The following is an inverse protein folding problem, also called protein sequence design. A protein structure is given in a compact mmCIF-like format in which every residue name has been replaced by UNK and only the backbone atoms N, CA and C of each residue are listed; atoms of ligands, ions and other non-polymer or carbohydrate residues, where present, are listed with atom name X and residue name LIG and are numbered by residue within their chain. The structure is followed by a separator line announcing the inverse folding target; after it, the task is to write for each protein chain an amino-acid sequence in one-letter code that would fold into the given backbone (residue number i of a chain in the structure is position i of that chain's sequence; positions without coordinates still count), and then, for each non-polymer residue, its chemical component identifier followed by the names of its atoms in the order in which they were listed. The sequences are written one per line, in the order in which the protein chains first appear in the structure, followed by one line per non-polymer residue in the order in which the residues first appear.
data_IF_356667350189
#
_entry.id   IF_356667350189
#
_cell.length_a   1.000
_cell.length_b   1.000
_cell.length_c   1.000
_cell.angle_alpha   90.00
_cell.angle_beta   90.00
_cell.angle_gamma   90.00
#
_symmetry.space_group_name_H-M   'P 1'
#
loop_
_entity.id
_entity.type
_entity.pdbx_description
1 polymer ?
#
# COMPACT_ATOMS: atom_id res chain seq x y z
N UNK A 1 0.17 30.03 10.77
CA UNK A 1 1.08 29.02 9.52
C UNK A 1 0.38 28.36 9.10
N UNK A 2 -0.10 27.92 8.30
CA UNK A 2 -1.09 27.31 7.62
C UNK A 2 -0.07 25.46 7.72
N UNK A 3 -0.83 24.55 8.77
CA UNK A 3 -0.54 23.56 8.77
C UNK A 3 0.00 22.39 7.55
N UNK A 4 1.07 21.48 7.88
CA UNK A 4 1.43 20.53 6.34
C UNK A 4 0.01 20.28 5.51
N UNK A 5 -1.05 19.93 6.20
CA UNK A 5 -2.09 19.04 5.54
C UNK A 5 -2.67 20.23 5.08
N UNK A 6 -2.91 21.52 5.15
CA UNK A 6 -3.66 22.32 4.54
C UNK A 6 -3.10 22.51 3.65
N UNK A 7 -1.43 23.16 3.56
CA UNK A 7 -0.98 23.23 2.21
C UNK A 7 -0.77 22.36 0.87
N UNK A 8 -1.16 21.30 1.46
CA UNK A 8 -0.72 20.26 0.71
C UNK A 8 -2.20 19.85 0.04
N UNK A 9 -3.38 20.19 1.00
CA UNK A 9 -4.71 20.15 0.47
C UNK A 9 -5.13 20.88 -0.51
N UNK A 10 -4.58 22.23 -0.18
CA UNK A 10 -4.84 23.08 -1.76
C UNK A 10 -4.10 23.06 -2.86
N UNK A 11 -2.38 22.37 -2.60
CA UNK A 11 -2.05 21.74 -4.08
C UNK A 11 -2.64 20.95 -4.78
N UNK A 12 -3.25 20.12 -3.97
CA UNK A 12 -3.70 18.80 -4.43
C UNK A 12 -5.17 18.50 -4.52
N UNK A 13 -5.82 19.77 -4.35
CA UNK A 13 -7.38 20.24 -4.68
C UNK A 13 -8.76 18.83 -3.78
N UNK A 14 -7.82 18.33 -3.09
CA UNK A 14 -8.52 17.57 -1.94
C UNK A 14 -9.96 18.14 -1.56
N UNK A 15 -10.99 17.20 -2.15
CA UNK A 15 -12.37 17.76 -1.63
C UNK A 15 -12.86 17.16 -0.62
N UNK A 16 -13.98 17.36 0.34
CA UNK A 16 -14.68 17.37 1.21
C UNK A 16 -14.39 16.39 1.93
N UNK A 17 -15.23 15.02 1.46
CA UNK A 17 -14.57 13.93 1.62
C UNK A 17 -13.68 13.13 2.04
N UNK A 18 -12.60 13.36 1.27
CA UNK A 18 -11.11 12.98 1.34
C UNK A 18 -10.85 13.51 2.67
N UNK A 19 -11.01 14.98 2.61
CA UNK A 19 -10.24 15.77 3.86
C UNK A 19 -11.04 15.17 5.42
N UNK A 20 -12.39 14.90 5.23
CA UNK A 20 -12.95 14.09 6.10
C UNK A 20 -12.25 12.94 6.61
N UNK A 21 -12.54 11.64 5.53
CA UNK A 21 -11.47 10.51 5.38
C UNK A 21 -9.89 10.28 6.21
N UNK A 22 -9.75 11.71 5.93
CA UNK A 22 -7.75 11.94 6.45
C UNK A 22 -7.75 12.16 7.61
N UNK A 23 -8.75 12.83 7.79
CA UNK A 23 -8.94 13.70 9.53
C UNK A 23 -9.15 12.53 10.24
N UNK A 24 -10.15 11.62 9.57
CA UNK A 24 -10.75 10.43 10.76
C UNK A 24 -10.02 9.31 11.01
N UNK A 25 -8.91 9.23 9.46
CA UNK A 25 -8.13 8.47 10.10
C UNK A 25 -6.61 8.47 10.64
N UNK A 26 -6.51 9.76 10.80
CA UNK A 26 -5.34 10.45 11.88
C UNK A 26 -5.76 10.27 13.40
N UNK A 27 -7.37 10.72 13.40
CA UNK A 27 -7.69 10.73 14.73
C UNK A 27 -8.09 9.47 15.57
N UNK A 28 -8.51 8.24 14.43
CA UNK A 28 -8.61 7.02 14.92
C UNK A 28 -6.59 6.13 15.45
N UNK A 29 -5.61 6.74 14.47
CA UNK A 29 -4.65 6.39 15.05
C UNK A 29 -3.69 6.79 16.26
N UNK A 30 -4.31 8.14 16.60
CA UNK A 30 -4.03 9.00 17.99
C UNK A 30 -5.02 7.72 19.16
N UNK A 31 -6.21 8.05 19.05
CA UNK A 31 -7.19 7.48 20.08
C UNK A 31 -6.75 5.77 20.36
N UNK A 32 -6.29 5.29 19.28
CA UNK A 32 -6.54 3.40 19.14
C UNK A 32 -4.79 3.14 18.87
N UNK A 33 -3.73 2.61 20.12
CA UNK A 33 -2.69 2.10 20.13
C UNK A 33 -3.08 0.91 18.91
N UNK A 34 -2.39 0.98 17.69
CA UNK A 34 -2.11 0.38 16.58
C UNK A 34 -0.98 -0.71 16.92
N UNK A 35 -1.64 -1.99 17.35
CA UNK A 35 -0.47 -2.85 17.60
C UNK A 35 0.13 -3.44 15.91
N UNK A 36 1.19 -4.44 16.03
CA UNK A 36 1.76 -5.82 15.32
C UNK A 36 0.32 -6.40 14.84
N UNK A 37 -0.44 -6.68 15.70
CA UNK A 37 -1.62 -7.82 15.10
C UNK A 37 -2.95 -6.97 15.20
N UNK A 38 -3.09 -5.82 15.48
CA UNK A 38 -4.60 -5.06 15.21
C UNK A 38 -3.95 -3.67 14.37
N UNK A 39 -3.42 -3.61 13.12
CA UNK A 39 -2.99 -2.31 12.20
C UNK A 39 -4.00 -1.24 12.19
N UNK A 40 -4.01 -0.21 12.18
CA UNK A 40 -5.66 0.70 11.34
C UNK A 40 -5.86 0.08 9.55
N UNK A 41 -6.43 0.52 8.83
CA UNK A 41 -6.29 -0.21 7.83
C UNK A 41 -7.58 1.19 7.09
N UNK A 42 -6.76 2.00 5.93
CA UNK A 42 -7.63 2.46 4.73
C UNK A 42 -7.79 1.69 3.53
N UNK A 43 -8.96 1.75 3.25
CA UNK A 43 -9.98 0.60 2.05
C UNK A 43 -9.93 1.55 1.23
N UNK A 44 -9.53 1.05 -0.26
CA UNK A 44 -9.97 1.65 -1.17
C UNK A 44 -10.05 1.25 -2.33
N UNK A 45 -11.40 1.47 -3.63
CA UNK A 45 -11.05 0.77 -4.40
C UNK A 45 -9.71 0.87 -5.39
N UNK A 46 -9.84 -0.64 -6.20
CA UNK A 46 -8.29 -0.53 -7.10
C UNK A 46 -8.40 0.45 -8.04
N UNK A 47 -7.44 1.24 -8.05
CA UNK A 47 -6.95 2.71 -8.77
C UNK A 47 -8.30 4.09 -7.98
N UNK A 48 -8.52 4.06 -7.02
CA UNK A 48 -9.08 5.00 -6.59
C UNK A 48 -8.51 5.73 -5.93
N UNK A 49 -7.14 6.34 -6.39
CA UNK A 49 -6.50 7.45 -5.47
C UNK A 49 -5.91 7.11 -3.86
N UNK A 50 -5.76 5.69 -3.58
CA UNK A 50 -5.06 5.40 -2.44
C UNK A 50 -3.65 6.58 -2.20
N UNK A 51 -3.07 6.11 -2.74
CA UNK A 51 -1.52 7.19 -3.01
C UNK A 51 -1.91 8.80 -2.59
N UNK A 52 -2.87 9.74 -2.56
CA UNK A 52 -3.35 10.85 -2.51
C UNK A 52 -3.63 10.47 -1.21
N UNK A 53 -4.81 9.42 -1.11
CA UNK A 53 -5.22 9.30 0.26
C UNK A 53 -4.30 9.28 1.78
N UNK A 54 -3.21 8.38 1.63
CA UNK A 54 -2.13 8.34 3.01
C UNK A 54 -1.32 9.47 2.33
N UNK A 55 -0.72 10.11 1.46
CA UNK A 55 -0.03 11.41 1.26
C UNK A 55 -0.60 12.53 2.51
N UNK A 56 -2.07 12.55 1.95
CA UNK A 56 -2.96 13.33 2.87
C UNK A 56 -2.90 13.17 4.50
N UNK A 57 -3.25 11.82 4.91
CA UNK A 57 -2.86 11.18 5.93
C UNK A 57 -1.17 11.80 6.66
N UNK A 58 -0.44 11.71 5.70
CA UNK A 58 1.23 11.68 6.51
C UNK A 58 1.49 13.44 6.44
N UNK A 59 0.63 13.78 5.44
CA UNK A 59 0.81 15.09 5.82
C UNK A 59 -0.01 15.62 7.39
N UNK A 60 -1.25 15.27 7.62
CA UNK A 60 -2.22 15.36 8.45
C UNK A 60 -1.32 14.88 9.96
N UNK A 61 -0.36 13.74 9.73
CA UNK A 61 -0.09 13.17 11.05
C UNK A 61 1.17 14.12 11.29
N UNK A 62 1.97 14.79 10.62
CA UNK A 62 2.78 16.04 10.40
C UNK A 62 2.21 17.14 11.40
N UNK A 63 0.93 17.45 11.33
CA UNK A 63 0.04 18.39 11.99
C UNK A 63 0.36 17.93 13.30
N UNK A 64 0.17 16.65 13.66
CA UNK A 64 -0.15 15.85 14.52
C UNK A 64 0.82 15.53 15.54
N UNK A 65 2.14 16.24 15.22
CA UNK A 65 3.66 15.74 15.76
C UNK A 65 4.29 14.48 15.95
N UNK A 66 3.74 14.04 14.54
CA UNK A 66 4.55 12.62 14.05
C UNK A 66 5.27 13.28 13.56
N UNK A 67 6.59 12.53 13.11
CA UNK A 67 7.94 13.34 13.25
C UNK A 67 8.58 12.63 11.79
N UNK A 68 8.36 11.19 11.15
CA UNK A 68 8.85 10.56 10.92
C UNK A 68 7.66 9.76 9.89
N UNK A 69 7.70 9.39 8.90
CA UNK A 69 6.98 8.49 7.90
C UNK A 69 7.81 7.36 7.42
N UNK A 70 7.16 6.35 7.26
CA UNK A 70 8.00 5.55 6.42
C UNK A 70 6.83 4.66 5.63
N UNK A 71 6.79 4.88 4.36
CA UNK A 71 6.43 4.38 3.19
C UNK A 71 7.16 2.97 2.48
N UNK A 72 6.00 2.00 3.30
CA UNK A 72 6.22 0.28 2.60
C UNK A 72 5.74 0.25 1.15
N UNK A 73 6.30 -0.10 0.15
CA UNK A 73 6.04 0.06 -1.17
C UNK A 73 6.60 -1.51 -1.75
N UNK A 74 5.67 -2.30 -2.19
CA UNK A 74 5.85 -3.63 -3.35
C UNK A 74 6.43 -3.07 -4.26
N UNK A 75 7.05 -4.32 -4.14
CA UNK A 75 7.84 -4.98 -5.42
C UNK A 75 8.42 -4.52 -6.36
N UNK A 76 8.67 -3.61 -7.67
CA UNK A 76 9.77 -3.31 -8.57
C UNK A 76 10.70 -1.78 -8.32
N UNK A 77 11.91 -1.89 -8.93
CA UNK A 77 12.50 -0.44 -8.55
C UNK A 77 12.11 0.47 -8.61
N UNK A 78 11.10 0.02 -10.19
CA UNK A 78 10.21 1.16 -11.10
C UNK A 78 9.38 1.89 -10.12
N UNK A 79 8.29 0.91 -9.27
CA UNK A 79 7.40 1.00 -8.69
C UNK A 79 7.59 1.97 -7.54
N UNK A 80 9.08 1.47 -6.77
CA UNK A 80 9.56 2.59 -5.75
C UNK A 80 9.85 4.36 -6.25
N UNK A 81 10.54 3.77 -7.03
CA UNK A 81 11.28 5.09 -8.14
C UNK A 81 9.94 6.39 -8.28
N UNK A 82 8.72 5.22 -8.96
CA UNK A 82 7.22 5.90 -9.24
C UNK A 82 6.89 6.73 -7.75
N UNK A 83 6.75 6.30 -6.69
CA UNK A 83 6.36 6.32 -5.53
C UNK A 83 7.06 7.68 -4.71
N UNK A 84 8.32 7.26 -4.80
CA UNK A 84 9.48 8.64 -4.75
C UNK A 84 9.22 10.12 -5.20
N UNK A 85 9.26 9.41 -6.66
CA UNK A 85 8.78 10.90 -8.12
C UNK A 85 7.51 11.49 -7.71
N UNK A 86 6.18 11.16 -7.12
CA UNK A 86 5.07 11.37 -6.81
C UNK A 86 5.22 12.15 -5.32
N UNK A 87 5.92 11.31 -4.19
CA UNK A 87 5.65 11.83 -2.88
C UNK A 87 6.85 13.35 -3.43
N UNK A 88 7.64 13.41 -3.62
CA UNK A 88 8.56 14.28 -4.08
C UNK A 88 7.88 15.39 -4.40
N UNK A 89 7.03 15.89 -5.67
CA UNK A 89 6.37 15.77 -6.51
C UNK A 89 5.02 16.65 -5.28
N UNK A 90 4.40 15.84 -4.92
CA UNK A 90 3.21 16.32 -3.98
C UNK A 90 4.20 17.48 -2.61
N UNK A 91 5.12 17.05 -2.29
CA UNK A 91 5.25 17.63 -0.74
C UNK A 91 6.74 18.43 -1.40
N UNK A 92 6.71 18.90 -2.68
CA UNK A 92 7.57 19.85 -3.24
C UNK A 92 8.12 21.04 -2.44
N UNK A 93 6.63 21.74 -2.20
CA UNK A 93 7.41 22.91 -1.81
C UNK A 93 8.00 23.00 -0.10
N UNK A 94 7.38 21.87 0.44
CA UNK A 94 7.73 21.65 1.93
C UNK A 94 8.99 21.26 1.76
N UNK A 95 9.49 20.22 0.32
CA UNK A 95 11.14 20.02 0.78
C UNK A 95 11.87 21.08 0.62
N UNK A 96 12.02 21.97 -0.44
CA UNK A 96 12.28 23.69 -1.06
C UNK A 96 12.56 24.44 0.31
N UNK A 97 11.52 24.44 0.98
CA UNK A 97 11.25 25.07 2.40
C UNK A 97 12.32 24.81 3.39
N UNK A 98 12.82 23.33 3.35
CA UNK A 98 13.55 22.74 3.92
C UNK A 98 12.61 21.96 5.51
N UNK A 99 11.52 21.59 5.18
CA UNK A 99 10.99 21.24 6.25
C UNK A 99 10.53 20.00 5.98
N UNK A 100 10.91 19.37 5.52
CA UNK A 100 10.20 17.77 5.13
C UNK A 100 11.81 17.35 3.63
N UNK A 101 12.42 15.95 4.53
CA UNK A 101 13.22 15.86 3.59
C UNK A 101 12.23 13.98 3.42
N UNK A 102 12.42 13.90 2.20
CA UNK A 102 12.16 12.64 1.37
C UNK A 102 13.49 11.86 0.65
N UNK A 103 13.60 10.27 1.40
CA UNK A 103 14.86 9.42 1.17
C UNK A 103 13.99 8.29 0.64
N UNK A 104 14.55 7.75 -0.90
CA UNK A 104 14.74 6.39 -0.76
C UNK A 104 15.94 5.51 -0.16
N UNK A 105 14.98 4.44 0.53
CA UNK A 105 16.22 3.63 1.29
C UNK A 105 17.64 3.16 0.97
N UNK A 106 16.94 2.74 -0.48
CA UNK A 106 18.08 2.30 -1.27
C UNK A 106 19.60 3.06 -2.23
N UNK A 107 18.74 4.89 -1.91
CA UNK A 107 19.85 5.83 -2.72
C UNK A 107 20.31 6.28 -1.06
N UNK A 108 19.59 6.43 -0.18
CA UNK A 108 20.02 7.28 0.87
C UNK A 108 21.39 7.13 1.60
N UNK A 109 22.03 8.41 1.57
CA UNK A 109 23.42 7.92 2.19
C UNK A 109 23.21 7.49 3.97
N UNK A 110 24.53 6.69 4.23
CA UNK A 110 24.46 6.13 5.29
C UNK A 110 24.60 6.77 6.77
N UNK A 111 24.61 8.19 6.59
CA UNK A 111 24.38 9.27 7.38
C UNK A 111 23.84 10.58 7.36
N UNK A 112 23.25 11.37 7.66
CA UNK A 112 22.47 12.10 7.59
C UNK A 112 22.71 13.40 8.70
N UNK A 113 23.10 14.37 7.66
CA UNK A 113 23.41 15.86 8.64
C UNK A 113 22.94 16.00 9.81
N UNK A 114 22.83 16.81 10.85
CA UNK A 114 22.07 16.67 12.16
C UNK A 114 21.19 17.77 11.63
N UNK A 115 20.94 18.40 11.00
CA UNK A 115 19.73 19.66 9.93
C UNK A 115 18.80 18.70 9.27
N UNK A 116 19.31 17.95 8.86
CA UNK A 116 18.35 16.93 8.07
C UNK A 116 18.09 16.12 8.65
N UNK A 117 18.10 15.32 9.76
CA UNK A 117 17.50 15.08 10.94
C UNK A 117 16.39 15.57 11.90
N UNK A 118 16.61 16.68 11.72
CA UNK A 118 15.54 17.14 12.49
C UNK A 118 14.40 18.23 11.97
N UNK A 119 14.31 17.36 10.63
CA UNK A 119 13.18 18.07 9.28
C UNK A 119 11.90 16.64 9.64
N UNK A 120 10.95 16.89 9.05
CA UNK A 120 9.89 15.52 9.10
C UNK A 120 10.52 15.05 7.69
N UNK A 121 10.35 13.70 7.95
CA UNK A 121 11.27 12.56 7.27
C UNK A 121 9.97 11.86 6.55
N UNK A 122 10.48 11.65 5.20
CA UNK A 122 9.44 10.48 4.84
C UNK A 122 10.46 9.53 3.99
N UNK A 123 10.59 8.39 4.05
CA UNK A 123 11.39 7.08 3.95
C UNK A 123 10.67 5.99 3.20
N UNK A 124 10.74 6.19 2.10
CA UNK A 124 10.49 5.42 0.81
C UNK A 124 10.85 3.95 0.69
N UNK A 125 10.60 2.33 1.55
CA UNK A 125 11.25 1.19 1.72
C UNK A 125 10.61 0.34 0.58
N UNK A 126 11.22 -0.33 -0.22
CA UNK A 126 10.23 -1.14 -0.90
C UNK A 126 10.70 -2.11 -0.03
N UNK A 127 9.67 -3.44 0.26
CA UNK A 127 9.20 -4.41 0.94
C UNK A 127 9.86 -5.22 0.44
N UNK A 128 11.49 -5.94 0.71
CA UNK A 128 12.48 -6.73 0.81
C UNK A 128 13.69 -6.51 1.89
N UNK A 129 14.09 -7.75 2.21
CA UNK A 129 15.07 -8.05 3.26
C UNK A 129 16.34 -7.04 3.14
N UNK A 130 16.83 -6.76 2.47
CA UNK A 130 18.06 -6.23 2.25
C UNK A 130 17.65 -4.28 3.08
N UNK A 131 16.19 -3.68 2.05
CA UNK A 131 15.83 -2.22 2.55
C UNK A 131 15.81 -2.26 3.50
N UNK A 132 14.71 -3.24 4.64
CA UNK A 132 14.32 -3.17 5.83
C UNK A 132 15.61 -3.23 7.00
N UNK A 133 16.65 -4.20 6.61
CA UNK A 133 17.67 -4.18 7.57
C UNK A 133 18.43 -3.20 7.21
N UNK A 134 18.27 -2.21 6.36
CA UNK A 134 18.85 -1.11 6.14
C UNK A 134 18.32 0.11 6.67
N UNK A 135 16.84 -0.07 6.64
CA UNK A 135 15.90 0.93 7.83
C UNK A 135 16.21 0.64 8.84
N UNK A 136 16.77 -0.52 9.74
CA UNK A 136 16.23 -0.47 11.02
C UNK A 136 17.84 -0.27 11.52
N UNK A 137 19.01 -0.78 10.67
CA UNK A 137 20.39 -0.08 10.75
C UNK A 137 20.45 1.24 11.05
N UNK A 138 19.70 1.94 10.14
CA UNK A 138 19.39 3.32 10.17
C UNK A 138 18.84 4.38 11.82
N UNK A 139 17.62 3.81 12.20
CA UNK A 139 16.90 3.36 13.44
C UNK A 139 17.88 3.26 14.19
N UNK A 140 18.71 2.28 14.34
CA UNK A 140 19.87 1.97 15.09
C UNK A 140 21.07 2.70 15.29
N UNK A 141 21.20 3.20 14.59
CA UNK A 141 22.31 4.32 14.43
C UNK A 141 22.59 4.82 15.39
N UNK A 142 23.93 4.81 16.07
CA UNK A 142 24.67 5.61 17.52
C UNK A 142 24.88 7.34 17.68
N UNK A 143 24.69 7.50 15.88
CA UNK A 143 24.80 8.75 15.48
C UNK A 143 23.85 9.50 16.18
N UNK A 144 22.15 9.00 16.11
CA UNK A 144 20.80 9.63 16.43
C UNK A 144 20.14 9.13 17.60
N UNK A 145 21.09 8.70 18.74
CA UNK A 145 20.33 8.21 19.79
C UNK A 145 18.68 8.39 20.16
N UNK A 146 18.49 9.13 19.99
CA UNK A 146 16.76 10.00 20.06
C UNK A 146 16.00 9.56 19.08
N UNK A 147 16.46 8.83 17.65
CA UNK A 147 15.35 8.66 16.33
C UNK A 147 14.63 7.75 16.97
N UNK A 148 14.48 6.91 17.69
CA UNK A 148 13.64 6.08 18.00
C UNK A 148 12.67 6.42 19.12
N UNK A 149 13.11 7.33 19.13
CA UNK A 149 11.92 8.08 20.48
C UNK A 149 11.25 8.90 19.73
N UNK A 150 11.50 9.20 18.56
CA UNK A 150 10.25 10.28 17.43
C UNK A 150 9.01 9.26 17.46
N UNK A 151 7.70 10.43 17.15
CA UNK A 151 6.62 9.38 16.33
C UNK A 151 6.64 9.07 15.24
N UNK A 152 6.60 8.20 14.58
CA UNK A 152 6.35 7.28 13.32
C UNK A 152 5.06 6.49 13.22
N UNK A 153 4.98 6.96 11.92
CA UNK A 153 3.52 6.97 10.89
C UNK A 153 4.41 5.48 10.00
N UNK A 154 4.35 4.64 10.00
CA UNK A 154 4.05 3.51 9.37
C UNK A 154 2.89 2.67 8.27
N UNK A 155 3.32 3.39 7.05
CA UNK A 155 2.20 2.92 5.94
C UNK A 155 3.06 1.69 5.29
N UNK A 156 1.80 1.08 4.95
CA UNK A 156 2.55 -0.62 4.20
C UNK A 156 1.31 -0.54 3.41
N UNK A 157 1.66 0.22 2.11
CA UNK A 157 1.13 0.57 0.59
C UNK A 157 0.85 -1.35 0.02
N UNK A 158 -0.20 -1.42 -0.82
CA UNK A 158 -0.65 -2.75 -0.51
C UNK A 158 -0.48 -4.05 0.18
N UNK A 159 -0.83 -3.90 1.25
CA UNK A 159 -0.57 -4.70 2.60
C UNK A 159 -0.95 -6.03 2.11
N UNK A 160 -1.96 -6.50 1.70
CA UNK A 160 -2.41 -7.82 1.23
C UNK A 160 -1.64 -8.47 0.75
N UNK A 161 -0.04 -8.01 0.63
CA UNK A 161 0.78 -8.88 -0.59
C UNK A 161 2.11 -9.54 0.06
N UNK A 162 2.67 -8.55 0.60
CA UNK A 162 3.87 -9.31 1.50
C UNK A 162 3.50 -9.16 2.96
N UNK A 163 2.72 -8.81 3.66
CA UNK A 163 2.82 -8.83 5.14
C UNK A 163 1.92 -10.02 5.33
N UNK A 164 1.69 -10.85 4.50
CA UNK A 164 1.16 -12.42 5.12
C UNK A 164 1.33 -13.41 4.45
N UNK A 165 2.90 -13.59 4.29
CA UNK A 165 3.43 -15.01 2.88
C UNK A 165 3.71 -15.92 4.35
N UNK A 166 3.02 -17.23 4.61
CA UNK A 166 3.13 -17.96 4.86
C UNK A 166 3.66 -18.72 3.92
N UNK A 167 5.07 -18.99 3.83
CA UNK A 167 6.08 -20.32 3.54
C UNK A 167 5.63 -21.44 3.73
N UNK A 168 4.98 -22.53 3.31
CA UNK A 168 5.27 -23.95 3.69
C UNK A 168 6.76 -24.03 3.52
N UNK A 169 7.68 -24.49 3.97
CA UNK A 169 8.91 -24.69 4.46
C UNK A 169 8.92 -26.04 3.51
N UNK A 170 9.58 -26.64 2.87
CA UNK A 170 9.68 -28.73 2.67
C UNK A 170 9.60 -29.68 3.99
N UNK A 171 9.62 -29.15 5.01
CA UNK A 171 9.73 -30.20 6.49
C UNK A 171 8.38 -29.42 7.15
N UNK A 172 7.08 -29.09 6.59
CA UNK A 172 6.01 -28.65 7.34
C UNK A 172 6.08 -27.46 8.05
N UNK A 173 7.28 -26.82 8.75
CA UNK A 173 6.73 -25.68 9.36
C UNK A 173 6.85 -24.25 9.16
N UNK A 174 5.77 -23.93 9.48
CA UNK A 174 5.43 -22.50 8.33
C UNK A 174 5.97 -21.57 9.91
N UNK A 175 7.03 -20.83 8.51
CA UNK A 175 7.54 -19.27 9.29
C UNK A 175 6.92 -18.64 8.55
N UNK A 176 6.55 -17.10 9.65
CA UNK A 176 6.56 -16.41 9.39
C UNK A 176 7.37 -15.64 8.29
N UNK A 177 6.80 -14.67 7.38
CA UNK A 177 8.03 -14.23 6.47
C UNK A 177 8.82 -13.53 7.02
N UNK A 178 10.24 -13.59 6.03
CA UNK A 178 11.46 -12.24 6.64
C UNK A 178 10.84 -11.14 6.80
N UNK A 179 10.07 -10.65 5.17
CA UNK A 179 9.47 -9.09 5.58
C UNK A 179 8.99 -8.95 7.15
N UNK A 180 7.73 -9.66 7.11
CA UNK A 180 6.74 -9.85 8.48
C UNK A 180 7.48 -9.25 9.61
N UNK A 181 8.61 -10.13 9.95
CA UNK A 181 9.43 -10.74 11.01
C UNK A 181 9.93 -8.73 11.22
N UNK A 182 10.64 -8.31 10.04
CA UNK A 182 11.98 -7.21 10.10
C UNK A 182 10.90 -5.70 9.96
N UNK A 183 9.51 -5.85 9.52
CA UNK A 183 8.44 -4.99 9.96
C UNK A 183 8.07 -4.95 11.44
N UNK A 184 8.09 -6.00 11.95
CA UNK A 184 7.82 -6.37 13.33
C UNK A 184 9.24 -6.02 14.18
N UNK A 185 10.32 -6.33 13.77
CA UNK A 185 11.00 -5.53 14.94
C UNK A 185 11.39 -4.02 14.74
N UNK A 186 11.20 -3.11 13.58
CA UNK A 186 10.89 -2.03 13.48
C UNK A 186 10.00 -1.76 14.44
N UNK A 187 8.52 -1.78 14.53
CA UNK A 187 7.81 -1.17 15.47
C UNK A 187 8.29 -1.68 16.84
N UNK A 188 8.88 -2.64 17.12
CA UNK A 188 8.98 -2.56 18.26
C UNK A 188 10.37 -2.15 18.63
N UNK A 189 11.60 -1.59 17.91
CA UNK A 189 12.19 -0.91 17.95
C UNK A 189 11.92 0.87 18.26
N UNK A 190 10.76 1.21 17.67
CA UNK A 190 10.31 2.73 17.93
C UNK A 190 9.13 2.59 18.95
N UNK A 191 9.41 3.30 19.84
CA UNK A 191 8.30 3.76 20.89
C UNK A 191 6.86 4.17 20.68
N UNK A 192 6.95 4.97 19.84
CA UNK A 192 5.92 5.88 19.53
C UNK A 192 5.57 5.68 18.03
N UNK A 193 4.87 4.31 17.61
CA UNK A 193 5.03 4.00 16.33
C UNK A 193 3.21 3.37 16.13
N UNK A 194 2.41 4.34 15.31
CA UNK A 194 1.21 4.09 14.40
C UNK A 194 1.46 3.20 13.24
N UNK A 195 0.17 2.05 13.16
CA UNK A 195 0.67 1.27 11.64
C UNK A 195 -0.83 1.93 10.87
N UNK A 196 -0.38 1.93 9.48
CA UNK A 196 -1.22 2.08 8.90
C UNK A 196 -1.41 1.31 7.66
N UNK A 197 -2.34 0.24 7.05
CA UNK A 197 -2.39 -1.13 6.17
C UNK A 197 -3.34 -0.19 4.90
N UNK A 198 -2.95 0.02 3.43
CA UNK A 198 -3.33 0.36 2.71
C UNK A 198 -3.84 -0.81 1.73
N UNK A 199 -4.53 -0.69 1.36
CA UNK A 199 -5.41 -1.79 0.31
C UNK A 199 -6.45 -1.85 -0.73
N UNK A 200 -6.56 -2.53 -1.49
CA UNK A 200 -8.19 -2.44 -2.55
C UNK A 200 -8.42 -3.58 -2.38
N UNK A 201 -7.48 -5.39 -1.44
CA UNK A 201 -7.94 -5.94 -1.54
C UNK A 201 -7.89 -6.78 -0.25
N UNK A 202 -9.13 -6.39 1.04
CA UNK A 202 -8.86 -6.96 2.14
C UNK A 202 -8.92 -8.34 2.07
N UNK A 203 -9.42 -9.27 1.43
CA UNK A 203 -9.64 -10.41 2.01
C UNK A 203 -8.60 -11.08 1.91
N UNK A 204 -7.23 -11.29 2.23
CA UNK A 204 -6.08 -11.57 2.63
C UNK A 204 -5.59 -11.62 4.33
N UNK A 205 -6.33 -10.14 4.27
CA UNK A 205 -6.12 -10.02 6.14
C UNK A 205 -7.42 -10.41 6.86
N UNK A 206 -8.66 -10.19 6.12
CA UNK A 206 -10.10 -10.85 7.16
C UNK A 206 -10.09 -12.42 6.94
N UNK A 207 -9.51 -12.92 6.07
CA UNK A 207 -10.00 -14.37 6.04
C UNK A 207 -8.80 -15.29 6.63
N UNK A 208 -8.13 -14.89 7.63
CA UNK A 208 -6.92 -15.33 7.73
C UNK A 208 -7.69 -16.11 9.00
N UNK A 209 -7.08 -17.78 9.24
CA UNK A 209 -8.00 -18.57 10.40
C UNK A 209 -7.47 -17.80 11.71
N UNK A 210 -8.37 -18.10 12.68
CA UNK A 210 -8.75 -17.34 13.89
C UNK A 210 -7.54 -17.64 14.84
N UNK A 211 -7.07 -18.59 14.99
CA UNK A 211 -5.67 -19.65 15.46
C UNK A 211 -4.92 -20.51 14.20
N UNK A 212 -3.80 -20.45 13.93
CA UNK A 212 -2.97 -21.45 13.92
C UNK A 212 -1.93 -22.23 14.66
N UNK A 213 -1.60 -23.28 15.02
CA UNK A 213 -0.50 -23.96 15.14
C UNK A 213 0.82 -24.02 14.37
N UNK A 214 1.78 -23.32 14.18
CA UNK A 214 2.61 -23.17 13.14
C UNK A 214 3.58 -24.01 13.40
N UNK A 215 3.71 -24.74 14.29
CA UNK A 215 4.62 -26.27 14.47
C UNK A 215 3.90 -27.49 15.50
N UNK A 216 3.49 -28.62 15.83
CA UNK A 216 3.45 -30.02 16.61
C UNK A 216 4.37 -29.84 17.40
N UNK A 217 6.15 -29.72 17.15
CA UNK A 217 6.89 -30.09 17.75
C UNK A 217 6.93 -28.82 18.56
N UNK A 218 6.83 -27.90 18.59
CA UNK A 218 6.75 -26.46 19.14
C UNK A 218 5.50 -25.62 19.41
N UNK A 219 4.76 -26.02 21.07
CA UNK A 219 3.48 -25.71 21.23
C UNK A 219 3.33 -24.09 21.61
N UNK A 220 4.69 -23.26 21.61
CA UNK A 220 4.44 -21.86 21.91
C UNK A 220 4.65 -20.90 20.50
N UNK A 221 4.75 -21.61 19.49
CA UNK A 221 4.64 -21.22 18.05
C UNK A 221 3.33 -21.09 17.48
N UNK A 222 2.21 -20.24 18.07
CA UNK A 222 1.12 -19.67 17.56
C UNK A 222 0.98 -18.41 16.29
N UNK A 223 0.31 -18.65 15.25
CA UNK A 223 -0.02 -17.66 14.23
C UNK A 223 -1.00 -16.61 14.99
N UNK A 224 -1.03 -15.78 15.09
CA UNK A 224 -1.99 -14.43 15.49
C UNK A 224 -2.36 -13.73 14.70
N UNK A 225 -3.72 -13.72 13.67
CA UNK A 225 -4.02 -13.46 12.72
C UNK A 225 -4.08 -11.92 12.98
N UNK A 226 -3.39 -11.15 11.83
CA UNK A 226 -3.49 -9.53 12.07
C UNK A 226 -4.62 -9.04 11.17
N UNK A 227 -5.85 -9.17 12.67
CA UNK A 227 -6.80 -8.01 12.07
C UNK A 227 -6.76 -6.59 12.14
N UNK A 228 -7.08 -5.66 11.66
CA UNK A 228 -7.34 -4.21 11.59
C UNK A 228 -8.13 -4.13 12.87
N UNK A 229 -7.32 -3.29 14.04
CA UNK A 229 -8.02 -2.45 14.82
C UNK A 229 -9.25 -1.62 14.59
N UNK A 230 -9.26 -0.94 13.49
CA UNK A 230 -10.09 -0.11 12.84
C UNK A 230 -9.81 -0.07 11.16
N UNK A 231 -10.88 0.09 10.45
CA UNK A 231 -10.81 0.58 9.15
C UNK A 231 -12.55 1.24 8.68
N UNK A 232 -11.53 2.42 7.88
CA UNK A 232 -11.57 3.72 6.71
C UNK A 232 -11.81 3.41 5.73
N UNK A 233 -13.00 3.77 4.83
CA UNK A 233 -12.85 3.63 3.60
C UNK A 233 -12.58 5.13 2.80
N UNK A 234 -11.65 4.99 1.74
CA UNK A 234 -11.54 5.94 1.22
C UNK A 234 -12.21 6.43 0.22
N UNK A 235 -13.18 7.90 0.10
CA UNK A 235 -13.78 7.88 -0.27
C UNK A 235 -13.50 8.08 -1.96
N UNK A 236 -14.68 7.65 -3.12
CA UNK A 236 -14.31 7.48 -4.40
C UNK A 236 -14.43 8.77 -5.14
N UNK A 237 -13.68 9.65 -5.50
CA UNK A 237 -13.55 10.69 -6.40
C UNK A 237 -14.68 10.59 -7.75
N UNK A 238 -15.29 11.57 -8.09
CA UNK A 238 -16.42 11.77 -8.71
C UNK A 238 -15.97 11.54 -10.55
N UNK A 239 -14.72 11.56 -11.10
CA UNK A 239 -14.10 10.93 -12.26
C UNK A 239 -13.51 9.17 -11.82
N UNK A 240 -13.59 8.43 -10.97
CA UNK A 240 -13.57 7.41 -11.02
C UNK A 240 -14.56 6.05 -11.81
N UNK A 241 -13.92 5.39 -12.60
CA UNK A 241 -14.19 4.21 -13.20
C UNK A 241 -14.21 3.26 -12.71
N UNK A 242 -15.33 2.28 -12.39
CA UNK A 242 -14.78 1.19 -11.91
C UNK A 242 -16.18 -0.21 -12.74
N UNK A 243 -16.09 -1.31 -11.89
CA UNK A 243 -16.93 -2.23 -12.22
C UNK A 243 -18.07 -2.65 -13.23
N UNK A 244 -19.05 -1.18 -11.99
CA UNK A 244 -20.02 -0.96 -12.16
C UNK A 244 -20.23 0.13 -13.86
N UNK A 245 -18.95 0.91 -13.89
CA UNK A 245 -19.21 1.57 -15.18
C UNK A 245 -19.42 0.50 -16.16
N UNK A 246 -18.38 -0.66 -16.29
CA UNK A 246 -17.83 -1.37 -17.21
C UNK A 246 -19.11 -2.59 -17.49
N UNK A 247 -19.43 -3.02 -16.32
CA UNK A 247 -20.52 -4.33 -16.26
C UNK A 247 -21.86 -4.22 -15.50
N UNK A 248 -21.79 -2.98 -15.39
CA UNK A 248 -23.34 -2.99 -14.81
C UNK A 248 -24.57 -2.89 -16.24
N UNK A 249 -25.49 -2.62 -15.92
CA UNK A 249 -26.62 -2.46 -17.19
C UNK A 249 -26.65 -1.27 -17.09
N UNK A 250 -26.27 -0.97 -18.38
CA UNK A 250 -26.16 0.76 -19.42
C UNK A 250 -27.75 0.44 -19.86
N UNK A 251 -28.15 1.83 -20.38
CA UNK A 251 -29.09 1.93 -21.80
C UNK A 251 -27.78 2.11 -23.23
N UNK A 252 -28.74 1.70 -24.07
CA UNK A 252 -27.97 2.04 -25.55
C UNK A 252 -27.30 3.27 -25.58
N UNK A 253 -28.25 4.04 -25.11
CA UNK A 253 -27.72 5.60 -25.10
C UNK A 253 -26.89 5.91 -24.34
N UNK A 254 -26.32 4.82 -23.24
CA UNK A 254 -25.30 5.51 -22.47
C UNK A 254 -24.23 4.85 -23.13
N UNK A 255 -22.85 6.20 -23.32
CA UNK A 255 -21.46 5.27 -23.90
C UNK A 255 -20.75 4.40 -23.00
N UNK A 256 -20.97 3.88 -21.74
CA UNK A 256 -20.83 3.08 -20.46
C UNK A 256 -21.29 1.72 -21.42
N UNK A 257 -22.31 1.46 -21.99
CA UNK A 257 -22.80 0.75 -22.85
C UNK A 257 -21.88 -0.21 -23.48
N UNK A 258 -20.78 0.43 -24.20
CA UNK A 258 -20.42 0.14 -25.20
C UNK A 258 -18.62 -0.20 -24.56
N UNK A 259 -18.47 -0.03 -23.53
CA UNK A 259 -16.89 -0.44 -22.68
C UNK A 259 -17.29 -2.06 -22.49
N UNK A 260 -18.12 -2.77 -22.42
CA UNK A 260 -18.22 -4.22 -22.20
C UNK A 260 -18.79 -5.09 -23.44
N UNK A 261 -18.53 -5.94 -23.82
CA UNK A 261 -18.46 -6.78 -25.11
C UNK A 261 -18.67 -8.31 -24.14
N UNK A 262 -19.58 -8.97 -24.06
CA UNK A 262 -19.88 -10.54 -23.95
C UNK A 262 -18.96 -11.35 -25.07
N UNK A 263 -17.77 -11.92 -24.27
CA UNK A 263 -17.34 -12.92 -25.36
C UNK A 263 -18.40 -14.22 -25.53
N UNK A 264 -18.55 -14.59 -26.62
CA UNK A 264 -19.21 -15.77 -27.00
C UNK A 264 -18.25 -17.23 -26.02
N UNK A 265 -18.84 -18.11 -25.78
CA UNK A 265 -18.78 -19.59 -25.09
C UNK A 265 -18.08 -20.10 -26.50
N UNK A 266 -18.38 -19.95 -27.37
CA UNK A 266 -17.57 -20.63 -28.51
C UNK A 266 -16.34 -19.81 -29.00
N UNK A 267 -15.77 -18.60 -28.67
CA UNK A 267 -15.07 -17.83 -29.04
C UNK A 267 -14.16 -17.78 -27.47
N UNK A 268 -14.75 -18.25 -26.48
CA UNK A 268 -13.91 -18.46 -25.36
C UNK A 268 -13.31 -20.17 -25.61
N UNK A 269 -14.12 -21.33 -25.75
CA UNK A 269 -13.69 -22.37 -26.06
C UNK A 269 -12.13 -22.61 -26.94
N UNK A 270 -12.28 -21.83 -28.14
CA UNK A 270 -11.43 -21.86 -29.05
C UNK A 270 -10.08 -20.52 -28.60
N UNK A 271 -10.31 -20.19 -27.62
CA UNK A 271 -9.23 -19.72 -26.94
C UNK A 271 -8.29 -20.36 -25.89
N UNK A 272 -8.90 -21.14 -25.54
CA UNK A 272 -8.89 -22.29 -24.19
C UNK A 272 -7.52 -23.49 -24.76
N UNK A 273 -6.39 -23.47 -24.10
CA UNK A 273 -5.52 -24.97 -24.44
C UNK A 273 -6.90 -26.43 -23.86
N UNK A 274 -5.59 -26.91 -24.63
CA UNK A 274 -6.31 -28.26 -23.84
C UNK A 274 -6.66 -29.10 -22.52
N UNK A 275 -5.53 -28.17 -21.80
CA UNK A 275 -5.84 -28.87 -20.29
C UNK A 275 -6.56 -27.69 -19.80
N UNK A 276 -7.04 -26.51 -20.32
CA UNK A 276 -7.99 -25.49 -20.04
C UNK A 276 -7.47 -24.19 -18.66
N UNK A 277 -5.97 -24.61 -18.87
CA UNK A 277 -5.36 -23.26 -17.72
C UNK A 277 -4.94 -22.74 -19.00
N UNK A 278 -4.28 -22.48 -19.43
CA UNK A 278 -3.82 -21.06 -20.57
C UNK A 278 -4.58 -21.21 -21.80
N UNK A 279 -4.02 -19.84 -21.96
CA UNK A 279 -5.28 -19.37 -23.46
C UNK A 279 -4.08 -18.94 -24.53
N UNK A 280 -4.60 -19.71 -26.08
CA UNK A 280 -3.50 -20.02 -26.92
C UNK A 280 -3.87 -18.28 -27.73
N UNK A 281 -2.51 -17.70 -27.20
CA UNK A 281 -2.46 -16.33 -27.79
C UNK A 281 -2.13 -16.49 -29.74
N UNK A 282 -1.83 -17.81 -29.75
CA UNK A 282 -1.52 -17.82 -31.33
C UNK A 282 -3.11 -17.48 -31.74
N UNK A 283 -4.04 -18.12 -31.19
CA UNK A 283 -5.30 -18.26 -32.01
C UNK A 283 -6.23 -17.06 -31.81
N UNK A 284 -5.86 -16.05 -30.86
CA UNK A 284 -6.41 -14.51 -31.22
C UNK A 284 -6.36 -14.14 -32.73
N UNK A 285 -4.61 -14.59 -33.55
CA UNK A 285 -4.94 -14.00 -35.18
C UNK A 285 -5.45 -14.79 -36.05
N UNK A 286 -5.61 -15.97 -35.57
CA UNK A 286 -5.39 -17.45 -36.54
C UNK A 286 -6.80 -17.92 -36.97
N UNK A 287 -6.86 -17.86 -35.67
CA UNK A 287 -8.92 -18.51 -35.43
C UNK A 287 -10.13 -17.69 -36.16
N UNK A 288 -10.29 -18.17 -36.84
CA UNK A 288 -11.89 -17.30 -37.35
C UNK A 288 -12.97 -17.26 -36.52
N UNK A 289 -13.20 -18.02 -35.90
CA UNK A 289 -14.05 -17.95 -34.64
C UNK A 289 -13.71 -17.29 -33.45
N UNK A 290 -12.30 -15.84 -33.04
CA UNK A 290 -12.53 -14.94 -32.17
C UNK A 290 -12.45 -13.85 -32.88
N UNK A 291 -13.55 -13.20 -32.77
CA UNK A 291 -14.03 -11.73 -33.42
C UNK A 291 -14.02 -10.95 -32.39
N UNK A 292 -14.19 -10.98 -30.99
CA UNK A 292 -14.75 -9.67 -29.97
C UNK A 292 -13.55 -9.55 -29.70
N UNK A 293 -12.50 -10.23 -28.98
CA UNK A 293 -11.23 -9.60 -28.40
C UNK A 293 -10.12 -9.22 -29.51
N UNK A 294 -10.52 -10.23 -30.51
CA UNK A 294 -9.47 -9.35 -31.95
C UNK A 294 -9.76 -8.34 -32.24
N UNK A 295 -11.33 -7.46 -31.93
CA UNK A 295 -11.31 -6.08 -32.06
C UNK A 295 -10.89 -5.53 -30.68
N UNK A 296 -11.06 -6.08 -30.05
CA UNK A 296 -10.61 -5.07 -28.31
C UNK A 296 -9.05 -5.18 -28.52
N UNK A 297 -8.29 -5.62 -28.98
CA UNK A 297 -7.14 -5.49 -29.08
C UNK A 297 -6.51 -4.63 -30.20
N UNK A 298 -7.34 -4.72 -31.29
CA UNK A 298 -6.66 -3.94 -32.51
C UNK A 298 -7.47 -2.22 -31.96
N UNK A 299 -8.55 -1.99 -31.17
CA UNK A 299 -9.39 -0.82 -30.86
C UNK A 299 -8.31 -0.35 -29.34
N UNK A 300 -7.02 -1.02 -29.06
CA UNK A 300 -5.95 -0.50 -28.30
C UNK A 300 -4.98 0.14 -28.79
#
# INVERSE_FOLDING_TARGET
MNGFYARLRESSHHDIKLQECVKEVVDRLEAIQTSQDQPGMLLGKIQSGKTRGFLGIIAEAFDRDYDIAVVLTKGTRTLAKQTVSRISHDFKTFIEDDEIGVYDIMEMPTSLAKSEIRRKLIMIVKKEANNLRRLLAFFQNESYPKLTNRKLLLVDDEADMASIRFQKKADEDYSQGTIAQLIDDLRSLVTKTSFLQVTATPYALYLQPEEYRVSETNPFQYFSPKKPSFTVLLPIHGGYVGGEDYFGEHAETDPRHYLYKQVSEDEHEALRSKDGRTIREDRIWTSQNIKVLRLAVMSF
#
